data_IF_255462224366
#
_entry.id   IF_255462224366
#
_cell.length_a   1.000
_cell.length_b   1.000
_cell.length_c   1.000
_cell.angle_alpha   90.00
_cell.angle_beta   90.00
_cell.angle_gamma   90.00
#
_symmetry.space_group_name_H-M   'P 1'
#
loop_
_entity.id
_entity.type
_entity.pdbx_description
1 polymer ?
#
# COMPACT_ATOMS: atom_id res chain seq x y z
N UNK A 1 7.82 25.45 16.55
CA UNK A 1 8.38 24.36 16.11
C UNK A 1 8.57 23.48 16.96
N UNK A 2 8.74 22.94 17.79
CA UNK A 2 9.24 21.91 18.96
C UNK A 2 8.34 20.88 18.87
N UNK A 3 8.36 20.22 18.72
CA UNK A 3 7.52 18.71 19.51
C UNK A 3 6.58 18.40 18.52
N UNK A 4 6.97 17.56 17.28
CA UNK A 4 5.94 16.90 16.93
C UNK A 4 7.26 15.24 16.09
N UNK A 5 7.55 14.74 16.62
CA UNK A 5 7.34 13.32 16.37
C UNK A 5 8.39 12.96 16.20
N UNK A 6 9.31 12.53 16.87
CA UNK A 6 10.60 11.42 16.48
C UNK A 6 9.80 9.79 16.31
N UNK A 7 8.43 9.75 16.37
CA UNK A 7 8.07 8.48 16.80
C UNK A 7 7.65 7.70 15.02
N UNK A 8 7.13 8.70 14.95
CA UNK A 8 6.36 7.65 13.78
C UNK A 8 7.47 8.24 12.45
N UNK A 9 7.93 9.44 12.37
CA UNK A 9 9.11 9.07 11.37
C UNK A 9 10.02 7.94 11.32
N UNK A 10 10.28 7.76 12.77
CA UNK A 10 11.11 6.55 12.75
C UNK A 10 10.59 4.81 12.44
N UNK A 11 9.41 5.00 12.60
CA UNK A 11 8.70 3.83 12.00
C UNK A 11 8.46 3.88 11.02
N UNK A 12 8.20 5.24 9.92
CA UNK A 12 8.72 5.19 8.11
C UNK A 12 9.23 5.09 8.13
N UNK A 13 11.09 5.45 8.79
CA UNK A 13 12.28 5.48 8.37
C UNK A 13 13.00 4.24 8.69
N UNK A 14 12.63 3.03 9.33
CA UNK A 14 13.32 1.67 9.76
C UNK A 14 12.50 1.04 8.52
N UNK A 15 11.49 1.13 8.04
CA UNK A 15 10.80 0.10 6.92
C UNK A 15 11.61 0.15 5.59
N UNK A 16 12.88 -0.79 5.48
CA UNK A 16 12.71 -0.89 4.01
C UNK A 16 11.91 -2.14 3.91
N UNK A 17 11.25 -2.51 5.09
CA UNK A 17 10.08 -3.48 4.62
C UNK A 17 9.05 -3.41 5.64
N UNK A 18 8.60 -1.97 5.95
CA UNK A 18 7.37 -1.31 6.77
C UNK A 18 5.96 -1.01 5.69
N UNK A 19 6.82 -1.51 4.28
CA UNK A 19 5.27 -0.94 3.23
C UNK A 19 4.89 -2.83 3.16
N UNK A 20 5.12 -3.58 3.85
CA UNK A 20 4.50 -5.26 4.07
C UNK A 20 4.70 -5.82 2.40
N UNK A 21 5.81 -5.94 3.15
CA UNK A 21 6.63 -7.15 1.81
C UNK A 21 7.47 -7.09 0.23
N UNK A 22 8.03 -7.59 0.88
CA UNK A 22 8.44 -8.50 -0.13
C UNK A 22 8.14 -8.83 -1.49
N UNK A 23 7.60 -8.48 -2.13
CA UNK A 23 6.58 -9.34 -3.04
C UNK A 23 5.09 -8.46 -3.27
N UNK A 24 4.77 -8.87 -4.39
CA UNK A 24 3.47 -8.22 -4.87
C UNK A 24 1.74 -8.06 -3.62
N UNK A 25 2.29 -8.59 -2.66
CA UNK A 25 0.98 -8.86 -1.89
C UNK A 25 1.19 -7.61 -0.55
N UNK A 26 1.79 -6.74 0.11
CA UNK A 26 2.03 -5.81 0.48
C UNK A 26 0.83 -5.76 1.68
N UNK A 27 0.65 -6.26 2.78
CA UNK A 27 -0.13 -6.21 3.71
C UNK A 27 -1.36 -4.54 3.75
N UNK A 28 -1.95 -4.95 4.41
CA UNK A 28 -3.08 -3.50 5.03
C UNK A 28 -2.37 -3.32 6.62
N UNK A 29 -2.09 -2.33 6.64
CA UNK A 29 -1.89 -1.42 8.04
C UNK A 29 -2.74 -0.86 8.67
N UNK A 30 -3.42 -0.82 9.26
CA UNK A 30 -4.14 0.04 10.44
C UNK A 30 -2.98 0.36 11.64
N UNK A 31 -3.20 1.53 11.57
CA UNK A 31 -2.44 2.35 12.15
C UNK A 31 -3.33 3.13 13.68
N UNK A 32 -2.83 3.06 15.04
CA UNK A 32 -3.32 4.25 16.08
C UNK A 32 -2.43 5.61 15.86
N UNK A 33 -3.78 6.56 16.46
CA UNK A 33 -3.73 7.61 16.71
C UNK A 33 -2.30 8.28 17.26
N UNK A 34 -2.08 10.19 17.31
CA UNK A 34 -1.24 10.83 17.64
C UNK A 34 -0.43 10.67 18.72
N UNK A 35 0.74 10.39 18.79
CA UNK A 35 1.81 9.73 20.00
C UNK A 35 1.50 10.31 21.76
N UNK A 36 0.69 10.21 22.11
CA UNK A 36 0.77 10.49 23.40
C UNK A 36 0.68 8.98 24.83
N UNK A 37 0.33 8.15 24.14
CA UNK A 37 0.51 7.10 25.12
C UNK A 37 0.95 5.12 24.77
N UNK A 38 1.57 4.79 24.08
CA UNK A 38 1.96 3.51 23.79
C UNK A 38 1.33 3.00 22.08
N UNK A 39 1.41 3.74 21.57
CA UNK A 39 0.79 3.31 20.16
C UNK A 39 1.13 2.22 19.73
N UNK A 40 -0.29 1.91 19.03
CA UNK A 40 -0.80 0.23 18.71
C UNK A 40 -0.62 0.24 17.14
N UNK A 41 -0.27 -1.30 16.59
CA UNK A 41 -0.67 -1.04 15.16
C UNK A 41 -1.30 -2.67 14.95
N UNK A 42 -1.98 -2.92 14.11
CA UNK A 42 -2.33 -3.92 13.23
C UNK A 42 -1.80 -4.09 11.79
N UNK A 43 -0.91 -5.38 11.43
CA UNK A 43 -1.24 -5.55 10.50
C UNK A 43 -1.37 -6.84 10.00
N UNK A 44 -2.23 -6.82 8.52
CA UNK A 44 -2.82 -7.92 8.14
C UNK A 44 -2.17 -8.16 6.63
N UNK A 45 -1.35 -9.03 6.28
CA UNK A 45 -1.01 -9.40 4.84
C UNK A 45 -1.49 -11.15 4.64
N UNK A 46 -1.65 -11.68 3.37
CA UNK A 46 -1.74 -12.80 3.27
C UNK A 46 -0.80 -13.80 3.33
N UNK A 47 0.10 -13.59 3.60
CA UNK A 47 1.83 -14.00 3.81
C UNK A 47 1.99 -15.39 2.52
N UNK A 48 1.61 -15.00 1.59
CA UNK A 48 1.37 -16.37 0.92
C UNK A 48 0.84 -15.71 -0.79
N UNK A 49 1.41 -16.84 -1.53
CA UNK A 49 0.95 -16.43 -2.73
C UNK A 49 -0.54 -16.44 -3.28
N UNK A 50 -0.97 -15.20 -4.16
CA UNK A 50 -2.57 -15.43 -4.64
C UNK A 50 -3.13 -16.21 -5.19
N UNK A 51 -2.02 -16.93 -6.05
CA UNK A 51 -2.49 -18.43 -6.64
C UNK A 51 -1.74 -19.78 -5.85
N UNK A 52 -2.10 -20.60 -4.89
CA UNK A 52 -1.25 -21.59 -4.13
C UNK A 52 -0.95 -22.49 -5.50
N UNK A 53 0.56 -22.65 -5.09
CA UNK A 53 0.86 -23.40 -6.34
C UNK A 53 1.39 -23.22 -7.71
N UNK A 54 1.52 -22.17 -7.40
CA UNK A 54 1.66 -21.24 -8.82
C UNK A 54 2.89 -20.25 -8.42
N UNK A 55 4.01 -20.34 -8.82
CA UNK A 55 5.29 -19.37 -9.27
C UNK A 55 4.92 -18.16 -9.82
N UNK A 56 4.85 -17.34 -9.14
CA UNK A 56 5.19 -15.76 -9.36
C UNK A 56 6.56 -15.12 -10.02
N UNK A 57 6.62 -14.35 -10.80
CA UNK A 57 7.55 -13.50 -11.30
C UNK A 57 7.92 -13.10 -10.09
N UNK A 58 6.69 -12.32 -9.00
CA UNK A 58 7.13 -11.58 -8.30
C UNK A 58 6.75 -12.22 -6.93
N UNK A 59 8.20 -12.53 -6.12
CA UNK A 59 7.77 -13.52 -4.87
C UNK A 59 6.87 -12.55 -4.00
N UNK A 60 5.94 -13.90 -3.52
CA UNK A 60 5.13 -13.37 -2.49
C UNK A 60 5.94 -12.71 -1.04
N UNK A 61 4.79 -12.52 -0.51
CA UNK A 61 4.73 -12.44 0.99
C UNK A 61 4.85 -13.27 1.92
N UNK A 62 5.78 -13.39 3.01
CA UNK A 62 5.79 -14.86 4.15
C UNK A 62 5.54 -14.25 5.33
N UNK A 63 5.06 -15.42 5.99
CA UNK A 63 4.88 -15.04 7.57
C UNK A 63 5.84 -14.70 8.33
N UNK A 64 7.43 -14.20 7.72
CA UNK A 64 9.04 -14.21 8.59
C UNK A 64 8.50 -12.39 8.06
N UNK A 65 8.08 -12.40 7.00
CA UNK A 65 7.96 -10.71 6.30
C UNK A 65 6.98 -9.85 7.44
N UNK A 66 6.00 -10.54 7.86
CA UNK A 66 5.15 -9.86 8.73
C UNK A 66 5.78 -10.08 10.31
N UNK A 67 6.15 -11.07 10.67
CA UNK A 67 7.28 -11.56 12.01
C UNK A 67 7.98 -10.20 11.89
N UNK A 68 9.33 -9.80 11.25
CA UNK A 68 9.85 -8.55 10.78
C UNK A 68 8.90 -7.76 11.01
N UNK A 69 8.08 -7.40 10.22
CA UNK A 69 7.26 -5.68 10.70
C UNK A 69 6.61 -5.73 12.43
N UNK A 70 6.28 -6.61 12.81
CA UNK A 70 6.02 -7.24 13.92
C UNK A 70 7.24 -6.61 15.11
N UNK A 71 8.43 -7.28 14.72
CA UNK A 71 9.62 -6.74 15.71
C UNK A 71 10.00 -5.34 15.35
N UNK A 72 10.32 -4.81 14.38
CA UNK A 72 10.24 -3.51 14.10
C UNK A 72 9.69 -2.84 15.14
N UNK A 73 8.01 -2.69 15.07
CA UNK A 73 7.01 -1.98 15.77
C UNK A 73 7.64 -2.31 17.23
N UNK A 74 7.72 -3.09 17.83
CA UNK A 74 8.05 -3.71 19.02
C UNK A 74 9.58 -3.19 19.57
N UNK A 75 10.52 -3.28 18.94
CA UNK A 75 11.64 -2.72 18.88
C UNK A 75 11.28 -0.77 19.30
N UNK A 76 9.98 -0.26 18.55
CA UNK A 76 10.25 1.11 19.46
C UNK A 76 9.06 1.30 20.55
N UNK A 77 8.94 0.24 21.09
CA UNK A 77 8.51 0.24 22.06
C UNK A 77 7.23 -0.14 22.17
N UNK A 78 6.53 0.01 20.86
CA UNK A 78 4.87 -0.02 20.10
C UNK A 78 4.24 -1.40 20.72
N UNK A 79 3.01 -1.46 20.93
CA UNK A 79 2.30 -3.23 20.76
C UNK A 79 1.75 -3.30 19.14
N UNK A 80 1.54 -4.51 18.70
CA UNK A 80 1.07 -4.82 17.12
C UNK A 80 0.34 -5.75 17.50
N UNK A 81 -0.60 -5.72 16.77
CA UNK A 81 -1.53 -7.16 16.39
C UNK A 81 -1.05 -7.48 14.67
N UNK A 82 -0.71 -8.66 14.89
CA UNK A 82 -0.97 -9.40 13.22
C UNK A 82 -1.57 -10.23 13.10
N UNK A 83 -1.78 -10.38 11.47
CA UNK A 83 -3.01 -11.37 11.22
C UNK A 83 -2.82 -11.56 10.02
N UNK A 84 -2.19 -13.13 9.59
CA UNK A 84 -2.36 -13.72 8.09
C UNK A 84 -3.56 -14.11 7.35
N UNK A 85 -4.21 -12.87 6.88
CA UNK A 85 -5.27 -13.02 5.98
C UNK A 85 -5.52 -12.27 4.55
N UNK A 86 -6.17 -13.08 3.77
CA UNK A 86 -6.65 -12.40 2.14
C UNK A 86 -7.11 -11.10 2.17
N UNK A 87 -6.86 -9.81 1.87
CA UNK A 87 -7.82 -8.84 1.43
C UNK A 87 -8.51 -9.39 0.91
N UNK A 88 -9.07 -10.00 -0.14
CA UNK A 88 -10.20 -10.79 -0.89
C UNK A 88 -11.45 -11.37 0.37
N UNK A 89 -10.82 -11.65 1.21
CA UNK A 89 -11.68 -12.18 1.98
C UNK A 89 -12.60 -11.30 3.15
N UNK A 90 -13.35 -10.38 2.52
CA UNK A 90 -13.65 -9.83 4.14
C UNK A 90 -14.27 -10.25 5.10
N UNK A 91 -15.10 -11.38 5.89
CA UNK A 91 -14.90 -11.77 6.31
C UNK A 91 -14.07 -12.23 7.54
N UNK A 92 -13.13 -12.31 7.04
CA UNK A 92 -11.41 -12.75 7.45
C UNK A 92 -10.67 -11.44 8.07
N UNK A 93 -10.98 -10.26 6.94
CA UNK A 93 -10.00 -8.75 7.19
C UNK A 93 -11.08 -8.33 8.43
N UNK A 94 -12.65 -8.40 8.40
CA UNK A 94 -13.31 -7.54 9.71
C UNK A 94 -12.73 -8.64 11.03
N UNK A 95 -13.01 -9.70 10.79
CA UNK A 95 -12.18 -10.45 12.14
C UNK A 95 -10.90 -10.17 12.52
N UNK A 96 -9.90 -9.78 11.70
CA UNK A 96 -8.59 -9.30 12.08
C UNK A 96 -8.54 -8.05 12.60
N UNK A 97 -9.37 -6.97 12.11
CA UNK A 97 -9.74 -5.42 12.76
C UNK A 97 -10.60 -5.53 14.08
N UNK A 98 -11.49 -6.51 13.76
CA UNK A 98 -12.00 -6.66 15.25
C UNK A 98 -11.63 -6.67 16.22
N UNK A 99 -10.68 -7.88 16.10
CA UNK A 99 -9.53 -8.70 17.19
C UNK A 99 -8.27 -7.49 17.50
N UNK A 100 -7.84 -6.88 16.47
CA UNK A 100 -6.81 -6.07 16.63
C UNK A 100 -7.63 -4.77 17.35
N UNK A 101 -8.82 -4.19 17.45
CA UNK A 101 -9.57 -3.09 17.80
C UNK A 101 -9.95 -3.13 19.18
N UNK A 102 -10.36 -4.22 19.80
CA UNK A 102 -10.53 -4.92 20.45
C UNK A 102 -9.14 -5.27 22.04
N UNK A 103 -8.23 -5.90 21.23
CA UNK A 103 -6.86 -6.04 21.91
C UNK A 103 -6.07 -4.39 22.40
N UNK A 104 -6.15 -3.54 21.36
CA UNK A 104 -5.37 -2.37 20.96
C UNK A 104 -6.14 -0.96 21.90
N UNK A 105 -8.24 -1.58 21.72
CA UNK A 105 -8.86 -0.04 22.14
C UNK A 105 -9.23 0.63 21.79
N UNK A 106 -8.48 0.88 20.14
CA UNK A 106 -9.28 2.50 19.31
C UNK A 106 -8.72 1.80 17.63
N UNK A 107 -9.34 2.33 16.90
CA UNK A 107 -8.34 2.58 14.96
C UNK A 107 -8.91 4.29 14.83
N UNK A 108 -7.95 4.81 14.41
CA UNK A 108 -7.79 6.02 14.08
C UNK A 108 -7.52 6.58 12.48
N UNK A 109 -6.53 5.12 11.96
CA UNK A 109 -5.87 5.49 10.40
C UNK A 109 -6.00 4.02 9.80
N UNK A 110 -6.16 4.38 8.74
CA UNK A 110 -5.58 2.81 7.88
C UNK A 110 -4.78 3.65 6.49
N UNK A 111 -4.57 2.46 6.29
CA UNK A 111 -3.22 2.34 5.31
C UNK A 111 -4.04 1.39 4.32
N UNK A 112 -4.56 1.45 3.29
CA UNK A 112 -4.77 0.20 2.50
C UNK A 112 -3.93 0.15 1.16
N UNK A 113 -3.08 -0.94 1.82
CA UNK A 113 -1.68 -0.96 0.94
C UNK A 113 -1.55 -2.63 0.25
N UNK A 114 -2.23 -3.63 0.73
CA UNK A 114 -2.49 -4.64 0.05
C UNK A 114 -2.28 -4.53 -1.59
N UNK A 115 -1.54 -4.88 -2.63
CA UNK A 115 -1.79 -5.29 -3.87
C UNK A 115 -1.12 -6.15 -4.73
N UNK A 116 -1.48 -6.58 -5.93
CA UNK A 116 -0.28 -7.06 -7.01
C UNK A 116 -0.02 -6.13 -8.04
N UNK A 117 1.41 -6.93 -8.80
CA UNK A 117 1.77 -6.18 -10.13
C UNK A 117 1.49 -7.53 -11.35
N UNK A 118 1.01 -7.38 -12.32
CA UNK A 118 1.07 -7.88 -13.25
C UNK A 118 1.41 -7.15 -14.34
N UNK A 119 2.02 -7.87 -15.65
CA UNK A 119 2.02 -7.20 -16.49
C UNK A 119 2.47 -8.31 -17.90
N UNK A 120 2.23 -7.92 -18.87
CA UNK A 120 2.70 -8.81 -20.34
C UNK A 120 1.60 -8.53 -21.24
N UNK A 121 0.26 -8.84 -21.28
CA UNK A 121 -0.45 -8.67 -22.03
C UNK A 121 -1.64 -7.50 -22.26
N UNK A 122 -2.04 -7.33 -24.09
CA UNK A 122 -2.83 -6.42 -24.29
C UNK A 122 -4.07 -6.44 -23.41
N UNK A 123 -4.69 -5.49 -23.11
CA UNK A 123 -5.95 -5.81 -22.34
C UNK A 123 -7.16 -6.50 -22.79
N UNK A 124 -7.13 -6.38 -23.71
CA UNK A 124 -8.43 -7.65 -24.69
C UNK A 124 -8.02 -9.20 -24.46
N UNK A 125 -6.55 -9.24 -24.35
CA UNK A 125 -6.07 -10.81 -24.40
C UNK A 125 -6.25 -10.87 -23.00
N UNK A 126 -6.19 -10.35 -21.66
CA UNK A 126 -5.80 -10.95 -20.60
C UNK A 126 -6.75 -11.29 -19.78
N UNK A 127 -6.43 -12.69 -19.32
CA UNK A 127 -7.21 -13.93 -18.99
C UNK A 127 -8.47 -13.69 -18.24
N UNK A 128 -9.42 -14.02 -17.94
CA UNK A 128 -10.60 -13.59 -17.27
C UNK A 128 -9.91 -13.59 -15.19
N UNK A 129 -9.02 -14.81 -15.54
CA UNK A 129 -9.05 -15.04 -14.09
C UNK A 129 -7.56 -13.95 -13.69
N UNK A 130 -7.00 -13.29 -14.53
CA UNK A 130 -5.70 -12.25 -14.42
C UNK A 130 -6.52 -11.23 -14.02
N UNK A 131 -7.93 -11.04 -14.92
CA UNK A 131 -8.44 -9.84 -14.13
C UNK A 131 -9.15 -9.61 -13.36
N UNK A 132 -9.74 -11.21 -13.06
CA UNK A 132 -10.76 -11.01 -11.79
C UNK A 132 -9.82 -10.79 -10.12
N UNK A 133 -8.52 -11.79 -10.46
CA UNK A 133 -7.39 -11.39 -9.34
C UNK A 133 -6.76 -10.21 -9.15
N UNK A 134 -6.87 -9.58 -9.96
CA UNK A 134 -6.26 -8.49 -9.81
C UNK A 134 -7.40 -7.18 -9.80
N UNK A 135 -8.62 -7.38 -9.92
CA UNK A 135 -9.42 -6.05 -9.71
C UNK A 135 -9.93 -6.76 -8.11
N UNK A 136 -9.97 -8.55 -7.63
CA UNK A 136 -10.67 -8.32 -5.93
C UNK A 136 -9.25 -8.54 -5.21
N UNK A 137 -7.84 -7.88 -5.41
CA UNK A 137 -7.11 -7.86 -4.54
C UNK A 137 -6.84 -5.86 -4.93
N UNK A 138 -6.46 -5.14 -5.75
CA UNK A 138 -6.10 -4.35 -5.80
C UNK A 138 -7.59 -3.11 -5.67
N UNK A 139 -8.49 -3.30 -6.13
CA UNK A 139 -9.34 -2.90 -5.63
C UNK A 139 -10.56 -3.17 -4.63
N UNK A 140 -11.26 -4.70 -4.89
CA UNK A 140 -12.34 -4.63 -4.27
C UNK A 140 -11.54 -4.88 -2.49
N UNK A 141 -10.15 -5.44 -2.18
CA UNK A 141 -9.66 -5.63 -1.48
C UNK A 141 -9.26 -4.18 -0.56
N UNK A 142 -8.97 -3.20 -1.21
CA UNK A 142 -8.84 -2.18 -0.76
C UNK A 142 -10.46 -1.34 -0.40
N UNK A 143 -11.38 -1.70 -1.04
CA UNK A 143 -12.88 -0.97 -0.73
C UNK A 143 -13.22 -1.81 1.18
N UNK A 144 -12.75 -3.50 0.83
CA UNK A 144 -12.93 -4.83 1.98
C UNK A 144 -12.43 -4.06 3.35
N UNK A 145 -11.28 -3.51 2.95
CA UNK A 145 -10.42 -3.29 4.64
C UNK A 145 -10.84 -2.09 4.68
N UNK A 146 -11.19 -1.18 4.05
CA UNK A 146 -11.86 0.50 4.67
C UNK A 146 -13.30 0.22 5.07
N UNK A 147 -14.31 -0.88 4.31
CA UNK A 147 -15.40 -1.09 5.04
C UNK A 147 -15.12 -1.63 6.53
N UNK A 148 -14.39 -2.65 6.91
CA UNK A 148 -14.07 -3.71 8.01
C UNK A 148 -13.73 -2.23 8.89
N UNK A 149 -12.72 -1.08 8.85
CA UNK A 149 -12.23 -0.04 9.66
C UNK A 149 -12.83 1.39 9.75
N UNK A 150 -13.69 1.43 8.91
CA UNK A 150 -14.29 2.46 9.38
C UNK A 150 -15.60 2.97 10.12
N UNK A 151 -16.53 1.25 10.62
CA UNK A 151 -17.05 1.32 12.13
C UNK A 151 -16.47 1.40 13.00
N UNK A 152 -15.49 1.66 13.38
CA UNK A 152 -14.79 1.41 14.65
C UNK A 152 -13.92 2.86 14.55
N UNK A 153 -13.35 3.39 13.24
CA UNK A 153 -13.13 5.10 13.48
C UNK A 153 -14.58 5.89 13.87
N UNK A 154 -15.41 5.48 13.35
CA UNK A 154 -16.64 6.68 13.66
C UNK A 154 -17.33 6.39 15.21
N UNK A 155 -17.10 4.90 15.64
CA UNK A 155 -17.59 4.66 16.88
C UNK A 155 -16.67 5.35 17.83
N UNK A 156 -15.50 5.45 17.46
CA UNK A 156 -14.54 6.36 18.54
C UNK A 156 -15.02 8.16 18.55
N UNK A 157 -15.55 8.39 17.65
CA UNK A 157 -16.01 9.98 17.44
C UNK A 157 -14.65 10.89 17.56
N UNK A 158 -13.54 10.85 17.14
CA UNK A 158 -12.39 11.39 16.94
C UNK A 158 -12.03 11.90 15.65
N UNK A 159 -12.87 11.82 14.53
CA UNK A 159 -12.13 11.51 13.28
C UNK A 159 -11.11 10.64 12.85
N UNK A 160 -10.15 10.61 12.22
CA UNK A 160 -9.35 10.08 11.88
C UNK A 160 -8.97 10.05 9.96
N UNK A 161 -8.13 9.16 9.64
CA UNK A 161 -6.92 8.82 8.34
C UNK A 161 -7.48 8.21 7.90
N UNK A 162 -7.74 7.64 6.50
CA UNK A 162 -7.65 6.53 5.21
C UNK A 162 -6.82 6.62 4.16
N UNK A 163 -5.64 6.16 3.99
CA UNK A 163 -4.83 6.46 3.04
C UNK A 163 -5.02 5.16 2.49
N UNK A 164 -5.13 5.09 1.01
CA UNK A 164 -5.36 4.58 -0.34
C UNK A 164 -3.90 4.14 -0.86
N UNK A 165 -3.30 3.04 -1.14
CA UNK A 165 -1.89 2.93 -2.65
C UNK A 165 -2.24 2.76 -3.27
N UNK A 166 -2.63 3.94 -4.41
CA UNK A 166 -3.28 4.04 -5.95
C UNK A 166 -2.06 3.18 -6.36
N UNK A 167 -1.47 4.09 -7.29
CA UNK A 167 -0.05 4.38 -8.45
C UNK A 167 -0.30 5.40 -9.56
N UNK A 168 0.84 5.54 -9.96
CA UNK A 168 0.83 6.43 -10.97
C UNK A 168 -0.22 5.77 -12.08
N UNK A 169 -0.24 4.47 -12.20
CA UNK A 169 -0.95 3.86 -12.89
C UNK A 169 -2.99 4.57 -12.54
N UNK A 170 -3.07 4.77 -11.85
CA UNK A 170 -3.96 5.43 -11.46
C UNK A 170 -4.54 6.54 -11.25
N UNK A 171 -3.40 7.68 -12.02
CA UNK A 171 -3.82 8.61 -12.82
C UNK A 171 -2.86 9.06 -14.94
N UNK A 172 -2.39 7.79 -14.95
CA UNK A 172 -2.42 7.71 -16.18
C UNK A 172 -2.29 5.98 -16.78
N UNK A 173 -1.67 5.83 -18.06
CA UNK A 173 -2.42 4.69 -18.19
C UNK A 173 -1.03 4.34 -19.06
N UNK A 174 -0.68 2.54 -19.37
CA UNK A 174 0.65 1.73 -20.12
C UNK A 174 0.30 1.25 -20.72
N UNK A 175 0.53 0.38 -21.69
CA UNK A 175 0.16 -0.85 -22.30
C UNK A 175 1.07 -1.53 -21.33
N UNK A 176 -0.18 -3.36 -21.61
CA UNK A 176 0.19 -4.54 -21.40
C UNK A 176 -0.01 -4.32 -19.69
N UNK A 177 -0.75 -3.62 -18.74
CA UNK A 177 -0.83 -3.38 -17.79
C UNK A 177 -2.41 -2.30 -17.37
N UNK A 178 -3.71 -3.27 -18.31
CA UNK A 178 -4.65 -2.10 -18.47
C UNK A 178 -5.55 -2.90 -17.08
N UNK A 179 -5.56 -3.69 -16.78
CA UNK A 179 -6.32 -4.75 -15.39
C UNK A 179 -6.02 -3.99 -14.77
N UNK A 180 -4.24 -3.75 -14.16
CA UNK A 180 -3.64 -2.78 -13.22
C UNK A 180 -3.96 -0.93 -13.38
N UNK A 181 -4.16 -0.69 -14.34
CA UNK A 181 -4.81 0.43 -14.63
C UNK A 181 -6.34 0.86 -14.03
N UNK A 182 -6.74 -0.17 -14.34
CA UNK A 182 -8.05 -0.18 -14.34
C UNK A 182 -8.50 -0.34 -12.61
N UNK A 183 -7.98 -0.93 -11.88
CA UNK A 183 -7.97 -0.87 -10.63
C UNK A 183 -7.41 -0.04 -9.74
N UNK A 184 -6.38 0.64 -10.02
CA UNK A 184 -5.89 1.70 -9.30
C UNK A 184 -6.59 3.39 -9.94
N UNK A 185 -7.17 3.14 -10.71
CA UNK A 185 -7.63 4.70 -11.44
C UNK A 185 -9.19 3.89 -10.58
N UNK A 186 -9.96 2.95 -10.36
CA UNK A 186 -10.85 2.79 -9.55
C UNK A 186 -10.97 2.83 -7.90
N UNK A 187 -9.60 2.73 -7.00
CA UNK A 187 -8.87 3.22 -6.09
C UNK A 187 -9.02 4.90 -5.65
N UNK A 188 -8.72 5.46 -6.77
CA UNK A 188 -9.40 6.95 -6.64
C UNK A 188 -10.49 7.33 -6.82
N UNK A 189 -11.59 6.52 -7.71
CA UNK A 189 -12.62 6.58 -7.34
C UNK A 189 -13.36 6.25 -5.66
N UNK A 190 -12.97 5.28 -5.27
CA UNK A 190 -12.79 4.71 -3.91
C UNK A 190 -12.58 5.88 -2.77
N UNK A 191 -11.13 6.54 -3.46
CA UNK A 191 -10.82 7.39 -2.21
C UNK A 191 -11.81 8.88 -2.34
N UNK A 192 -12.24 9.26 -3.81
CA UNK A 192 -13.16 10.06 -3.23
C UNK A 192 -14.78 10.16 -2.95
N UNK A 193 -15.48 8.73 -2.75
CA UNK A 193 -16.65 8.58 -2.74
C UNK A 193 -16.35 8.61 -1.06
N UNK A 194 -15.32 7.42 -0.25
CA UNK A 194 -15.06 7.50 0.74
C UNK A 194 -14.57 9.13 1.38
N UNK A 195 -14.06 9.86 0.50
CA UNK A 195 -13.76 11.48 1.15
C UNK A 195 -15.15 11.98 1.44
N UNK A 196 -16.20 11.75 0.45
CA UNK A 196 -17.60 12.78 0.56
C UNK A 196 -18.17 12.02 1.82
N UNK A 197 -17.94 10.76 1.70
CA UNK A 197 -19.15 9.40 2.60
C UNK A 197 -18.86 10.04 4.13
N UNK A 198 -17.15 9.95 4.40
CA UNK A 198 -16.53 10.00 5.44
C UNK A 198 -16.28 11.46 6.36
N UNK A 199 -16.80 12.49 5.47
CA UNK A 199 -16.30 13.82 5.65
C UNK A 199 -17.12 14.37 7.06
N UNK A 200 -18.51 14.11 7.11
CA UNK A 200 -19.10 14.06 8.35
C UNK A 200 -19.14 13.97 9.72
N UNK A 201 -17.88 12.58 9.47
CA UNK A 201 -17.23 12.45 10.91
C UNK A 201 -15.60 12.82 10.93
N UNK A 202 -15.21 13.79 10.52
CA UNK A 202 -13.77 13.79 10.44
C UNK A 202 -12.92 13.34 9.67
N UNK A 203 -13.82 11.94 9.05
CA UNK A 203 -12.60 11.21 8.51
C UNK A 203 -11.86 11.53 7.12
N UNK A 204 -10.39 11.66 7.29
CA UNK A 204 -10.27 12.38 5.63
C UNK A 204 -9.87 11.03 5.06
N UNK A 205 -9.54 11.00 3.41
CA UNK A 205 -9.82 9.87 3.01
C UNK A 205 -8.47 10.76 1.85
N UNK A 206 -7.63 9.89 2.01
CA UNK A 206 -6.86 10.20 0.18
C UNK A 206 -5.92 9.09 -0.30
N UNK A 207 -5.03 9.64 -1.19
CA UNK A 207 -4.60 8.21 -1.88
C UNK A 207 -2.75 8.51 -2.38
N UNK A 208 -2.13 8.08 -1.73
CA UNK A 208 -0.54 7.75 -2.95
C UNK A 208 -0.31 7.66 -4.18
N UNK A 209 0.05 8.10 -4.97
CA UNK A 209 0.52 7.41 -6.14
C UNK A 209 2.00 6.84 -6.21
N UNK A 210 2.35 6.16 -6.13
CA UNK A 210 4.04 5.82 -6.30
C UNK A 210 4.21 5.14 -7.60
N UNK A 211 5.19 5.82 -7.97
CA UNK A 211 6.09 5.46 -9.48
C UNK A 211 7.01 3.96 -8.99
N UNK A 212 8.27 3.70 -9.86
CA UNK A 212 8.95 2.65 -9.79
C UNK A 212 9.43 2.87 -7.92
N UNK A 213 9.22 2.09 -7.13
CA UNK A 213 9.52 2.24 -5.75
C UNK A 213 10.68 0.57 -5.78
N UNK A 214 12.14 1.23 -5.00
CA UNK A 214 13.35 0.17 -4.44
C UNK A 214 12.42 -1.19 -3.56
N UNK A 215 11.58 -1.58 -3.87
CA UNK A 215 11.54 -3.47 -3.27
C UNK A 215 11.47 -4.74 -4.25
N UNK A 216 11.26 -5.59 -3.83
CA UNK A 216 10.71 -6.94 -4.32
C UNK A 216 10.26 -6.20 -5.63
N UNK A 217 8.99 -6.24 -5.17
CA UNK A 217 7.59 -5.89 -6.28
C UNK A 217 8.64 -5.21 -7.30
N UNK A 218 9.80 -4.38 -7.55
CA UNK A 218 9.93 -4.13 -8.64
C UNK A 218 11.57 -4.89 -8.97
N UNK A 219 12.35 -4.80 -7.85
CA UNK A 219 13.83 -5.69 -8.01
C UNK A 219 13.76 -6.90 -7.63
N UNK A 220 13.05 -8.15 -9.06
CA UNK A 220 13.14 -9.76 -9.19
C UNK A 220 13.25 -9.83 -10.26
N UNK A 221 13.59 -10.76 -10.94
CA UNK A 221 13.83 -11.73 -12.33
C UNK A 221 12.94 -11.14 -13.63
N UNK A 222 11.68 -11.79 -13.23
CA UNK A 222 10.40 -11.36 -13.56
C UNK A 222 10.28 -9.88 -14.70
N UNK A 223 10.79 -9.11 -13.51
CA UNK A 223 10.35 -7.69 -13.64
C UNK A 223 12.11 -7.54 -14.34
N UNK A 224 13.14 -7.69 -14.48
CA UNK A 224 14.00 -7.30 -14.82
C UNK A 224 14.09 -7.79 -16.22
N UNK A 225 13.86 -9.14 -16.65
CA UNK A 225 13.35 -9.80 -17.81
C UNK A 225 12.53 -8.91 -18.46
N UNK A 226 10.96 -8.22 -17.76
CA UNK A 226 9.97 -7.78 -18.69
C UNK A 226 11.03 -6.40 -19.12
N UNK A 227 11.74 -5.80 -18.32
CA UNK A 227 12.22 -4.18 -18.59
C UNK A 227 13.65 -4.77 -19.81
N UNK A 228 13.96 -6.05 -20.05
CA UNK A 228 15.62 -5.64 -20.18
C UNK A 228 15.09 -7.40 -20.90
N UNK A 229 14.55 -7.76 -21.76
CA UNK A 229 13.89 -9.05 -22.34
C UNK A 229 15.06 -9.41 -23.49
N UNK A 230 16.16 -8.38 -23.90
CA UNK A 230 16.79 -8.60 -24.81
C UNK A 230 18.41 -9.27 -23.96
N UNK A 231 18.10 -9.34 -23.04
CA UNK A 231 19.79 -9.90 -21.88
C UNK A 231 19.07 -11.49 -21.70
N UNK A 232 19.90 -12.19 -21.42
CA UNK A 232 19.75 -13.02 -20.28
C UNK A 232 19.44 -13.46 -19.09
N UNK A 233 20.43 -13.05 -18.51
CA UNK A 233 20.96 -12.62 -16.99
C UNK A 233 20.38 -11.13 -16.54
N UNK A 234 19.30 -10.27 -16.93
CA UNK A 234 19.07 -8.52 -16.29
C UNK A 234 18.95 -8.35 -14.79
N UNK A 235 20.06 -7.35 -14.43
CA UNK A 235 19.68 -6.86 -13.34
C UNK A 235 18.85 -5.47 -12.99
N UNK A 236 18.89 -4.88 -12.07
CA UNK A 236 18.78 -3.66 -11.36
C UNK A 236 19.31 -2.82 -12.71
N UNK A 237 20.65 -2.74 -12.34
CA UNK A 237 21.61 -2.05 -13.05
C UNK A 237 21.32 -1.51 -15.17
N UNK A 238 20.94 -2.73 -15.07
CA UNK A 238 20.25 -3.17 -16.54
C UNK A 238 18.83 -2.45 -17.00
N UNK A 239 18.09 -2.41 -15.88
CA UNK A 239 16.84 -1.51 -16.16
C UNK A 239 16.58 -0.07 -15.36
N UNK A 240 17.71 0.21 -14.43
CA UNK A 240 17.71 1.44 -13.94
C UNK A 240 17.59 2.66 -15.03
N UNK A 241 18.70 2.49 -16.32
CA UNK A 241 18.31 3.46 -17.40
C UNK A 241 17.19 3.50 -18.06
N UNK A 242 16.55 2.68 -18.12
CA UNK A 242 14.88 2.77 -19.14
C UNK A 242 13.89 3.33 -17.97
N UNK A 243 13.89 2.81 -16.10
CA UNK A 243 12.83 2.95 -15.63
C UNK A 243 12.96 4.75 -15.49
N UNK A 244 14.61 5.13 -15.58
CA UNK A 244 14.89 6.85 -15.53
C UNK A 244 14.32 7.50 -16.68
N UNK A 245 13.57 7.12 -18.20
CA UNK A 245 13.19 7.43 -19.09
C UNK A 245 11.76 8.06 -18.79
N UNK A 246 10.89 7.14 -17.61
CA UNK A 246 9.77 7.04 -17.01
C UNK A 246 10.00 8.53 -16.05
N UNK A 247 11.02 9.17 -15.67
CA UNK A 247 10.89 9.68 -14.70
C UNK A 247 11.75 11.55 -15.06
N UNK A 248 10.83 12.61 -14.79
CA UNK A 248 11.58 13.91 -15.01
C UNK A 248 12.87 13.96 -14.54
N UNK A 249 12.87 13.73 -13.01
CA UNK A 249 14.19 13.89 -12.21
C UNK A 249 15.22 12.65 -12.85
N UNK A 250 16.11 12.81 -12.49
CA UNK A 250 17.25 11.64 -12.88
C UNK A 250 17.61 10.81 -12.32
N UNK A 251 16.41 10.15 -11.54
CA UNK A 251 16.61 8.87 -10.96
C UNK A 251 15.57 7.93 -11.07
N UNK A 252 16.09 6.72 -11.29
CA UNK A 252 15.27 5.40 -11.97
C UNK A 252 14.33 4.98 -10.84
N UNK A 253 13.83 5.07 -9.92
CA UNK A 253 13.44 4.84 -9.04
C UNK A 253 13.32 5.53 -7.73
N UNK A 254 11.82 5.75 -6.46
CA UNK A 254 11.69 6.09 -5.10
C UNK A 254 12.19 5.22 -4.31
N UNK A 255 12.55 5.68 -2.96
CA UNK A 255 12.43 5.02 -1.87
C UNK A 255 11.67 4.38 -1.32
N UNK A 256 11.32 3.10 -1.29
CA UNK A 256 10.06 2.53 0.09
C UNK A 256 9.55 4.50 1.01
N UNK A 257 10.76 4.65 1.85
CA UNK A 257 10.82 5.83 2.75
C UNK A 257 10.26 6.99 2.06
N UNK A 258 10.30 7.00 0.79
CA UNK A 258 9.65 7.93 0.09
C UNK A 258 8.29 8.08 0.05
N UNK A 259 7.49 6.99 0.01
CA UNK A 259 5.82 6.62 0.02
C UNK A 259 5.39 6.80 1.72
N UNK A 260 6.22 6.01 2.39
CA UNK A 260 6.55 6.35 4.02
C UNK A 260 5.97 7.78 4.28
N UNK A 261 6.85 8.65 3.84
CA UNK A 261 6.82 9.79 4.47
C UNK A 261 5.77 10.33 3.60
N UNK A 262 5.15 10.53 2.40
CA UNK A 262 3.73 10.47 2.23
C UNK A 262 2.72 10.36 3.09
N UNK A 263 3.00 9.21 3.39
CA UNK A 263 1.47 8.20 4.42
C UNK A 263 1.64 8.99 5.83
N UNK A 264 2.84 9.32 6.28
CA UNK A 264 3.15 9.70 7.25
C UNK A 264 2.31 11.31 7.12
N UNK A 265 2.88 11.98 6.62
CA UNK A 265 1.89 13.62 6.25
C UNK A 265 0.58 13.18 6.11
N UNK A 266 -0.15 11.98 5.12
CA UNK A 266 -2.05 12.26 5.42
C UNK A 266 -2.31 11.26 6.70
N UNK A 267 -1.41 10.75 7.53
CA UNK A 267 -1.69 10.31 9.04
C UNK A 267 -1.73 11.23 10.16
N UNK A 268 -1.07 12.18 9.75
CA UNK A 268 -0.86 12.66 10.52
C UNK A 268 -1.69 14.05 11.02
N UNK A 269 -1.70 15.17 11.92
CA UNK A 269 -2.53 16.59 11.73
C UNK A 269 -1.84 17.45 10.88
N UNK A 270 -0.86 17.82 10.73
CA UNK A 270 -0.34 18.26 9.29
C UNK A 270 -1.05 18.29 8.04
N UNK A 271 -1.58 17.29 8.00
CA UNK A 271 -2.70 17.10 6.39
C UNK A 271 -3.93 17.43 7.42
N UNK A 272 -4.44 18.32 8.68
CA UNK A 272 -5.31 17.78 9.27
C UNK A 272 -7.03 18.17 8.04
N UNK A 273 -6.70 18.99 7.62
CA UNK A 273 -7.96 19.31 6.55
C UNK A 273 -7.49 19.83 4.40
N UNK A 274 -6.74 18.16 4.83
CA UNK A 274 -6.28 17.64 3.73
C UNK A 274 -7.26 16.55 3.63
N UNK A 275 -7.84 15.99 2.51
CA UNK A 275 -8.83 15.39 1.87
C UNK A 275 -9.24 15.38 0.24
N UNK A 276 -9.64 13.93 0.15
CA UNK A 276 -9.81 14.19 -1.61
C UNK A 276 -8.65 14.32 -2.84
N UNK A 277 -7.50 13.95 -2.29
CA UNK A 277 -6.05 14.43 -2.59
C UNK A 277 -5.53 13.33 -2.99
N UNK A 278 -5.21 12.75 -4.59
CA UNK A 278 -4.32 12.07 -4.56
C UNK A 278 -2.94 12.81 -5.09
N UNK A 279 -1.67 12.14 -3.91
CA UNK A 279 -0.70 12.45 -4.00
C UNK A 279 0.52 11.95 -4.89
N UNK A 280 0.82 12.10 -5.91
CA UNK A 280 1.69 11.50 -6.27
C UNK A 280 3.64 11.46 -6.11
N UNK A 281 4.35 10.46 -5.77
CA UNK A 281 5.61 10.11 -5.34
C UNK A 281 6.33 9.17 -6.05
N UNK A 282 6.49 10.28 -7.45
CA UNK A 282 6.68 9.68 -8.54
C UNK A 282 7.99 10.30 -9.59
N UNK A 283 8.69 10.92 -8.74
CA UNK A 283 9.75 11.65 -9.42
C UNK A 283 9.35 12.49 -10.48
N UNK A 284 8.11 12.90 -10.85
CA UNK A 284 7.55 13.74 -11.84
C UNK A 284 7.24 12.63 -13.60
N UNK A 285 6.72 11.48 -12.95
CA UNK A 285 6.70 10.83 -13.97
C UNK A 285 5.30 11.06 -14.65
N UNK A 286 4.05 11.53 -13.96
CA UNK A 286 2.80 11.88 -14.24
C UNK A 286 3.46 13.16 -15.27
N UNK A 287 4.16 14.01 -15.16
CA UNK A 287 4.44 15.17 -16.11
C UNK A 287 4.87 14.75 -17.77
N UNK A 288 5.19 13.39 -17.90
CA UNK A 288 5.60 12.66 -19.00
C UNK A 288 4.78 11.84 -20.30
#
# INVERSE_FOLDING_TARGET
>A
LTGVNSSFSDNAATGQNANGGNGGNGGAICLDGPAQSGDKDIAIDICGPIRPGTETAIPASTPEDLAETADLVKNLGRRIVTAEVDVRDYPGVKAAVDSGVEQLGRLDIVVANAGIGNGGDLLHETSQLDWDEMIDTNLSGVWKSVKAAVPHIISGGRGGSIILTSSVGGLKAYPNCGNYVAAKHGVVGLMRSFGVELGQHMIRVNSVHPTHVATDMLHNEGTFKMFRPDLENPGPDDMAPICQLFHTLPIPWVEARDISNAVLFFASDEARYVTGVTLPVDAGSCLK
#
